data_IF_910565956155
#
_entry.id   IF_910565956155
#
_cell.length_a   1.000
_cell.length_b   1.000
_cell.length_c   1.000
_cell.angle_alpha   90.00
_cell.angle_beta   90.00
_cell.angle_gamma   90.00
#
_symmetry.space_group_name_H-M   'P 1'
#
loop_
_entity.id
_entity.type
_entity.pdbx_description
1 polymer ?
#
# COMPACT_ATOMS: atom_id res chain seq x y z
N UNK A 1 -16.81 8.80 -14.86
CA UNK A 1 -15.39 8.89 -14.76
C UNK A 1 -14.67 7.67 -15.09
N UNK A 2 -14.10 7.46 -15.97
CA UNK A 2 -13.08 5.79 -16.20
C UNK A 2 -11.72 5.61 -16.13
N UNK A 3 -11.66 5.44 -14.89
CA UNK A 3 -9.76 5.58 -13.92
C UNK A 3 -9.18 4.28 -14.87
N UNK A 4 -8.12 4.22 -15.05
CA UNK A 4 -6.95 3.49 -15.26
C UNK A 4 -6.63 2.54 -14.43
N UNK A 5 -6.22 1.13 -14.71
CA UNK A 5 -5.67 0.85 -12.74
C UNK A 5 -4.22 -0.02 -13.67
N UNK A 6 -3.16 0.45 -13.48
CA UNK A 6 -2.35 -0.34 -13.88
C UNK A 6 -1.17 -0.26 -12.53
N UNK A 7 -0.27 -1.69 -13.48
CA UNK A 7 1.09 -1.52 -12.50
C UNK A 7 1.75 -0.23 -12.91
N UNK A 8 2.74 0.24 -12.10
CA UNK A 8 3.90 1.51 -12.28
C UNK A 8 5.22 0.95 -13.09
N UNK A 9 5.42 1.35 -13.88
CA UNK A 9 6.86 1.43 -14.67
C UNK A 9 7.65 2.33 -13.82
N UNK A 10 9.16 1.93 -14.35
CA UNK A 10 10.47 2.63 -13.63
C UNK A 10 10.01 4.45 -13.98
N UNK A 11 9.65 5.23 -15.29
CA UNK A 11 8.93 6.09 -15.63
C UNK A 11 7.94 6.73 -14.91
N UNK A 12 7.33 6.19 -14.13
CA UNK A 12 6.09 6.83 -12.82
C UNK A 12 6.57 6.54 -12.01
N UNK A 13 7.64 6.60 -11.44
CA UNK A 13 8.53 6.61 -9.73
C UNK A 13 8.57 8.37 -9.42
N UNK A 14 9.28 8.88 -10.11
CA UNK A 14 9.10 10.31 -9.84
C UNK A 14 7.69 11.18 -10.13
N UNK A 15 6.84 10.69 -10.68
CA UNK A 15 5.39 11.52 -10.61
C UNK A 15 4.77 10.41 -9.53
N UNK A 16 4.49 9.66 -9.02
CA UNK A 16 3.89 8.86 -7.76
C UNK A 16 4.92 9.28 -6.74
N UNK A 17 5.83 9.58 -6.47
CA UNK A 17 7.04 10.33 -5.71
C UNK A 17 6.59 12.23 -5.01
N UNK A 18 6.45 12.85 -6.12
CA UNK A 18 5.24 14.24 -6.50
C UNK A 18 4.09 13.66 -5.94
N UNK A 19 3.17 12.70 -5.95
CA UNK A 19 1.75 12.31 -5.60
C UNK A 19 1.80 12.12 -4.49
N UNK A 20 2.72 11.50 -3.80
CA UNK A 20 3.62 11.28 -2.18
C UNK A 20 3.59 12.12 -1.17
N UNK A 21 4.35 12.94 -1.94
CA UNK A 21 4.95 14.05 -0.86
C UNK A 21 4.07 15.15 -1.18
N UNK A 22 3.07 15.46 -1.87
CA UNK A 22 1.88 16.16 -1.91
C UNK A 22 0.84 15.63 -0.86
N UNK A 23 1.02 14.67 -0.80
CA UNK A 23 -0.06 13.57 0.23
C UNK A 23 0.37 13.55 1.75
N UNK A 24 1.25 14.31 1.85
CA UNK A 24 1.90 14.93 3.02
C UNK A 24 2.45 12.73 3.54
N UNK A 25 2.38 12.27 2.56
CA UNK A 25 3.24 10.34 3.03
C UNK A 25 4.03 9.69 2.81
N UNK A 26 4.71 9.05 3.37
CA UNK A 26 6.19 8.95 3.40
C UNK A 26 6.24 8.31 1.86
N UNK A 27 7.75 9.10 1.33
CA UNK A 27 8.10 8.80 0.08
C UNK A 27 9.74 8.57 0.12
N UNK A 28 10.10 8.23 1.04
CA UNK A 28 11.62 7.59 1.60
C UNK A 28 12.05 6.21 0.95
N UNK A 29 12.47 5.53 0.88
CA UNK A 29 12.87 4.41 0.12
C UNK A 29 12.43 4.24 -1.12
N UNK A 30 12.10 5.26 -1.95
CA UNK A 30 10.99 4.79 -3.05
C UNK A 30 11.85 3.99 -3.99
N UNK A 31 13.05 3.58 -3.61
CA UNK A 31 14.12 2.73 -4.99
C UNK A 31 13.29 1.82 -5.34
N UNK A 32 13.44 1.62 -7.12
CA UNK A 32 12.83 0.60 -7.66
C UNK A 32 13.36 -1.17 -7.30
N UNK A 33 14.40 -0.63 -6.69
CA UNK A 33 14.84 -2.41 -6.43
C UNK A 33 13.96 -3.01 -5.47
N UNK A 34 13.21 -2.33 -4.44
CA UNK A 34 11.93 -3.07 -3.44
C UNK A 34 11.00 -2.81 -3.38
N UNK A 35 10.69 -1.67 -4.13
CA UNK A 35 9.33 -1.45 -4.05
C UNK A 35 8.23 -1.47 -5.69
N UNK A 36 7.03 -2.12 -5.51
CA UNK A 36 5.93 -1.98 -6.61
C UNK A 36 4.68 -1.71 -6.68
N UNK A 37 4.37 -0.33 -7.64
CA UNK A 37 3.29 0.42 -6.90
C UNK A 37 2.25 -0.15 -7.98
N UNK A 38 1.26 0.34 -7.93
CA UNK A 38 -0.15 0.17 -8.21
C UNK A 38 -0.79 1.20 -8.39
N UNK A 39 -0.82 1.89 -9.50
CA UNK A 39 -1.25 3.50 -9.89
C UNK A 39 -3.17 3.72 -10.56
N UNK A 40 -3.67 4.20 -10.15
CA UNK A 40 -5.19 4.88 -11.21
C UNK A 40 -4.93 6.32 -11.57
N UNK A 41 -5.00 6.32 -12.31
CA UNK A 41 -5.05 7.31 -13.09
C UNK A 41 -6.73 7.63 -13.81
N UNK A 42 -6.69 9.08 -14.02
CA UNK A 42 -7.96 10.00 -14.46
C UNK A 42 -7.14 10.30 -15.47
N UNK A 43 -7.57 10.28 -16.81
CA UNK A 43 -6.67 10.42 -18.12
C UNK A 43 -7.24 11.96 -18.05
N UNK A 44 -6.39 12.47 -19.17
CA UNK A 44 -4.67 12.22 -19.61
C UNK A 44 -4.17 12.60 -18.62
N UNK A 45 -3.40 11.03 -17.44
CA UNK A 45 -2.07 11.74 -16.86
C UNK A 45 -2.23 12.01 -15.24
N UNK A 46 -3.52 12.10 -14.79
CA UNK A 46 -3.98 12.84 -13.38
C UNK A 46 -3.99 11.11 -12.87
N UNK A 47 -2.94 11.14 -12.01
CA UNK A 47 -2.32 10.17 -10.70
C UNK A 47 -3.66 10.30 -9.46
N UNK A 48 -4.77 9.27 -9.35
CA UNK A 48 -5.60 9.60 -8.30
C UNK A 48 -5.58 9.29 -7.51
N UNK A 49 -4.47 7.72 -7.16
CA UNK A 49 -4.38 7.01 -5.96
C UNK A 49 -3.53 6.18 -6.61
N UNK A 50 -2.32 5.77 -5.09
CA UNK A 50 -1.36 4.69 -5.69
C UNK A 50 -1.43 3.71 -4.20
N UNK A 51 -0.92 2.55 -4.78
CA UNK A 51 -0.77 1.91 -3.45
C UNK A 51 0.67 1.32 -4.00
N UNK A 52 1.42 1.19 -2.56
CA UNK A 52 3.13 0.70 -3.01
C UNK A 52 2.88 -0.90 -2.28
N UNK A 53 3.91 -1.51 -2.42
CA UNK A 53 4.14 -2.83 -1.88
C UNK A 53 5.90 -3.20 -1.67
N UNK A 54 6.21 -3.40 -0.48
CA UNK A 54 7.68 -3.70 -0.58
C UNK A 54 7.69 -5.75 -0.45
N UNK A 55 8.53 -6.38 -1.27
CA UNK A 55 9.05 -7.48 -1.07
C UNK A 55 9.77 -7.69 0.47
N UNK A 56 9.02 -8.88 1.10
CA UNK A 56 10.47 -9.48 2.26
C UNK A 56 10.61 -10.85 2.22
N UNK A 57 11.32 -11.81 2.97
CA UNK A 57 11.48 -12.92 3.03
C UNK A 57 10.50 -13.83 3.34
N UNK A 58 10.58 -15.16 3.14
CA UNK A 58 9.10 -15.91 4.17
C UNK A 58 8.05 -15.69 3.26
N UNK A 59 7.79 -14.95 1.75
CA UNK A 59 6.66 -14.74 1.45
C UNK A 59 5.87 -13.89 1.59
N UNK A 60 6.10 -12.68 2.28
CA UNK A 60 6.15 -11.53 3.00
C UNK A 60 5.44 -10.33 2.41
N UNK A 61 5.09 -9.64 2.16
CA UNK A 61 5.21 -7.78 1.85
C UNK A 61 4.39 -7.16 2.54
N UNK A 62 4.84 -6.08 2.47
CA UNK A 62 3.89 -4.83 3.35
C UNK A 62 3.43 -3.58 2.53
N UNK A 63 2.67 -3.14 2.47
CA UNK A 63 2.10 -2.49 2.07
C UNK A 63 2.15 -1.18 2.48
N UNK A 64 2.60 -0.40 1.39
CA UNK A 64 2.98 1.21 1.60
C UNK A 64 1.99 2.02 1.08
N UNK A 65 2.05 3.43 1.62
CA UNK A 65 1.97 4.50 0.97
C UNK A 65 0.64 4.41 0.02
N UNK A 66 -0.35 4.00 0.72
CA UNK A 66 -2.18 4.42 0.37
C UNK A 66 -2.51 5.68 0.35
N UNK A 67 -2.39 6.12 -0.96
CA UNK A 67 -3.01 7.66 -1.07
C UNK A 67 -4.18 7.63 -1.84
N UNK A 68 -5.21 8.30 -1.94
CA UNK A 68 -6.60 8.30 -2.38
C UNK A 68 -7.04 9.34 -2.27
N UNK A 69 -7.34 10.27 -3.71
CA UNK A 69 -7.49 11.58 -3.43
C UNK A 69 -9.34 11.55 -3.26
N UNK A 70 -9.85 12.37 -2.96
CA UNK A 70 -11.07 13.22 -2.53
C UNK A 70 -12.18 12.39 -3.71
N UNK A 71 -11.68 12.32 -4.55
CA UNK A 71 -12.32 12.22 -5.76
C UNK A 71 -13.08 10.36 -6.29
N UNK A 72 -12.44 9.58 -5.42
CA UNK A 72 -12.40 8.24 -5.16
C UNK A 72 -13.48 7.86 -4.58
N UNK A 73 -14.51 6.54 -4.91
CA UNK A 73 -14.97 6.06 -4.43
C UNK A 73 -14.18 5.43 -3.78
N UNK A 74 -15.49 4.54 -2.04
CA UNK A 74 -14.91 3.42 -2.16
C UNK A 74 -14.53 2.06 -2.80
N UNK A 75 -15.56 2.10 -3.84
CA UNK A 75 -15.16 0.70 -4.68
C UNK A 75 -13.97 0.85 -5.70
N UNK A 76 -13.50 2.13 -5.62
CA UNK A 76 -12.24 2.00 -5.76
C UNK A 76 -10.98 1.67 -5.47
N UNK A 77 -10.92 2.06 -4.23
CA UNK A 77 -10.40 1.98 -2.99
C UNK A 77 -10.27 0.05 -3.14
N UNK A 78 -11.47 -0.43 -3.20
CA UNK A 78 -11.56 -2.12 -3.12
C UNK A 78 -10.74 -2.94 -4.17
N UNK A 79 -10.61 -1.77 -5.59
CA UNK A 79 -10.28 -2.34 -6.81
C UNK A 79 -8.65 -2.51 -6.60
N UNK A 80 -7.85 -1.03 -5.98
CA UNK A 80 -6.53 -1.01 -5.45
C UNK A 80 -6.36 -2.73 -4.59
N UNK A 81 -7.05 -2.75 -3.55
CA UNK A 81 -6.64 -3.68 -2.46
C UNK A 81 -6.49 -5.09 -3.97
N UNK A 82 -7.88 -5.20 -4.65
CA UNK A 82 -7.92 -6.88 -5.18
C UNK A 82 -6.97 -6.68 -5.93
N UNK A 83 -6.49 -5.96 -6.96
CA UNK A 83 -5.26 -5.91 -8.23
C UNK A 83 -3.90 -6.10 -7.36
N UNK A 84 -3.47 -5.41 -6.12
CA UNK A 84 -2.52 -5.71 -5.24
C UNK A 84 -2.37 -7.38 -4.93
N UNK A 85 -3.46 -8.17 -4.33
CA UNK A 85 -4.08 -9.12 -4.40
C UNK A 85 -3.29 -9.98 -5.24
N UNK A 86 -3.94 -9.49 -6.18
CA UNK A 86 -3.31 -10.63 -7.98
C UNK A 86 -2.11 -10.48 -7.64
N UNK A 87 -1.47 -9.52 -7.34
CA UNK A 87 0.06 -8.80 -7.87
C UNK A 87 0.70 -9.94 -6.77
N UNK A 88 0.60 -10.24 -5.62
CA UNK A 88 0.82 -10.59 -4.74
C UNK A 88 0.53 -12.38 -4.77
N UNK A 89 -0.30 -12.38 -5.31
CA UNK A 89 -0.42 -14.51 -6.01
C UNK A 89 0.63 -14.53 -6.58
N UNK A 90 0.73 -13.91 -7.90
CA UNK A 90 2.07 -13.50 -8.61
C UNK A 90 3.41 -13.81 -8.11
N UNK A 91 3.65 -13.25 -7.68
CA UNK A 91 4.90 -13.35 -6.76
C UNK A 91 4.90 -14.21 -5.45
N UNK A 92 3.86 -14.96 -5.27
CA UNK A 92 3.83 -15.66 -4.11
C UNK A 92 4.05 -15.07 -2.94
N UNK A 93 3.83 -14.37 -3.07
CA UNK A 93 3.25 -13.71 -1.05
C UNK A 93 1.97 -13.99 -0.72
N UNK A 94 2.17 -14.88 0.68
CA UNK A 94 1.39 -15.14 1.18
C UNK A 94 0.82 -14.07 2.19
N UNK A 95 1.31 -13.74 2.67
CA UNK A 95 1.12 -12.85 3.95
C UNK A 95 1.15 -11.17 3.90
N UNK A 96 0.30 -10.55 3.38
CA UNK A 96 0.42 -8.99 3.74
C UNK A 96 0.12 -8.56 5.06
N UNK A 97 1.11 -7.70 4.82
CA UNK A 97 1.43 -6.58 6.43
C UNK A 97 0.84 -4.82 5.58
N UNK A 98 -0.11 -3.72 6.82
CA UNK A 98 -0.14 -2.90 6.60
C UNK A 98 -0.15 -2.73 7.96
N UNK A 99 0.20 -1.13 7.27
CA UNK A 99 -0.08 -0.10 9.06
C UNK A 99 -0.75 0.81 8.80
N UNK A 100 -2.15 0.91 9.96
CA UNK A 100 -3.53 1.68 9.72
C UNK A 100 -2.93 2.57 11.00
N UNK A 101 -3.38 4.14 10.73
CA UNK A 101 -2.82 5.00 11.70
C UNK A 101 -4.15 5.87 11.85
N UNK A 102 -5.69 5.60 11.42
CA UNK A 102 -6.54 6.22 11.76
C UNK A 102 -7.53 5.55 12.05
N UNK A 103 -8.10 5.16 12.81
CA UNK A 103 -9.54 4.71 13.13
C UNK A 103 -10.48 4.01 12.28
N UNK A 104 -11.07 5.21 11.54
CA UNK A 104 -11.79 4.77 10.45
C UNK A 104 -11.32 3.82 9.28
N UNK A 105 -9.73 3.95 8.91
CA UNK A 105 -9.32 2.58 8.27
C UNK A 105 -9.15 1.38 8.49
N UNK A 106 -8.91 1.20 10.04
CA UNK A 106 -9.15 -0.14 10.62
C UNK A 106 -10.70 -0.63 10.40
N UNK A 107 -11.54 -0.36 10.58
CA UNK A 107 -12.91 -0.86 9.98
C UNK A 107 -13.04 -1.38 8.53
N UNK A 108 -12.48 -0.86 7.62
CA UNK A 108 -12.85 -1.08 5.95
C UNK A 108 -11.68 -1.93 5.92
N UNK A 109 -10.71 -1.91 6.32
CA UNK A 109 -9.88 -3.03 6.41
C UNK A 109 -9.77 -4.53 7.21
N UNK A 110 -10.62 -4.11 8.01
CA UNK A 110 -11.29 -5.77 8.34
C UNK A 110 -12.10 -6.08 7.44
N UNK A 111 -12.95 -5.81 6.32
CA UNK A 111 -14.05 -5.70 5.87
C UNK A 111 -13.05 -6.58 4.49
N UNK A 112 -11.97 -5.40 4.17
CA UNK A 112 -10.72 -6.41 3.15
C UNK A 112 -10.01 -7.90 3.65
N UNK A 113 -10.36 -7.75 4.73
CA UNK A 113 -9.97 -9.39 5.36
C UNK A 113 -8.43 -8.76 6.14
N UNK A 114 -8.23 -8.09 6.49
CA UNK A 114 -7.05 -7.63 7.58
C UNK A 114 -7.85 -8.02 8.76
N UNK A 115 -6.98 -8.29 10.00
CA UNK A 115 -6.86 -8.59 10.96
C UNK A 115 -5.37 -7.67 11.73
N UNK A 116 -5.49 -7.28 12.75
CA UNK A 116 -4.69 -6.93 14.12
C UNK A 116 -3.42 -8.00 13.85
N UNK A 117 -2.50 -7.64 13.60
CA UNK A 117 -0.90 -8.30 13.96
C UNK A 117 -0.61 -8.75 15.56
N UNK A 118 -0.63 -10.17 15.94
CA UNK A 118 0.04 -10.53 17.59
C UNK A 118 0.91 -9.44 17.45
N UNK A 119 1.90 -9.60 16.75
CA UNK A 119 3.50 -9.18 16.88
C UNK A 119 3.88 -8.51 15.81
N UNK A 120 4.81 -7.73 15.57
CA UNK A 120 5.76 -7.43 14.56
C UNK A 120 6.81 -8.49 14.33
N UNK A 121 6.59 -9.18 12.91
CA UNK A 121 7.16 -9.77 12.54
C UNK A 121 8.83 -9.58 12.51
N UNK A 122 10.07 -10.46 12.56
CA UNK A 122 11.71 -10.22 12.33
C UNK A 122 11.92 -9.68 11.69
N UNK A 123 10.71 -10.06 10.10
CA UNK A 123 11.44 -9.11 8.58
C UNK A 123 11.45 -7.74 8.43
N UNK A 124 9.82 -7.51 9.16
CA UNK A 124 9.58 -6.35 8.86
C UNK A 124 10.23 -5.30 10.07
N UNK A 125 11.27 -6.01 10.72
CA UNK A 125 12.45 -5.35 12.17
C UNK A 125 13.85 -5.04 10.92
N UNK A 126 13.63 -3.50 11.32
CA UNK A 126 14.98 -2.71 10.42
C UNK A 126 13.99 -1.96 9.24
N UNK A 127 12.78 -2.37 8.82
CA UNK A 127 12.23 -1.08 7.55
C UNK A 127 11.90 -0.10 8.37
N UNK A 128 12.16 0.93 7.63
CA UNK A 128 12.61 3.18 7.69
C UNK A 128 10.80 2.50 7.50
N UNK A 129 10.02 2.26 6.71
CA UNK A 129 8.92 2.45 6.79
C UNK A 129 7.84 1.97 8.17
N UNK A 130 7.70 0.90 8.66
CA UNK A 130 7.46 0.46 9.77
C UNK A 130 8.13 1.21 10.56
N UNK A 131 9.24 1.81 11.01
CA UNK A 131 9.68 2.32 12.39
C UNK A 131 8.69 3.48 12.25
N UNK A 132 8.88 4.18 11.21
CA UNK A 132 8.74 5.92 11.03
C UNK A 132 7.49 5.58 11.03
N UNK A 133 6.24 4.39 10.77
CA UNK A 133 4.49 4.91 11.13
C UNK A 133 4.57 4.07 11.97
N UNK A 134 5.17 3.22 13.00
CA UNK A 134 4.53 2.97 14.29
C UNK A 134 4.73 3.82 15.28
N UNK A 135 5.50 5.12 15.31
CA UNK A 135 5.80 6.12 15.75
C UNK A 135 4.31 6.67 16.10
N UNK A 136 3.69 7.04 15.36
CA UNK A 136 2.34 7.80 14.97
C UNK A 136 1.69 7.03 16.00
N UNK A 137 0.88 8.15 16.64
CA UNK A 137 -0.12 7.59 18.15
C UNK A 137 -1.84 6.94 17.67
N UNK A 138 -1.35 5.49 18.04
CA UNK A 138 -3.24 4.80 17.31
C UNK A 138 -2.67 4.16 16.07
N UNK A 139 -1.09 3.97 15.63
CA UNK A 139 -0.54 3.30 14.42
C UNK A 139 -1.18 1.62 15.12
N UNK A 140 -1.29 0.91 14.32
CA UNK A 140 -1.56 -0.77 14.43
C UNK A 140 -1.14 -1.40 12.89
N UNK A 141 -0.59 -2.62 13.26
CA UNK A 141 0.05 -2.87 12.67
C UNK A 141 -1.06 -4.35 12.02
N UNK A 142 -1.50 -4.43 10.96
CA UNK A 142 -2.46 -5.18 10.25
C UNK A 142 -1.71 -6.04 9.36
N UNK A 143 -2.49 -7.41 9.02
CA UNK A 143 -2.26 -8.62 8.54
C UNK A 143 -2.97 -8.99 7.79
N UNK A 144 -2.87 -9.81 6.68
CA UNK A 144 -3.86 -10.59 5.88
C UNK A 144 -3.15 -11.92 5.44
N UNK A 145 -3.78 -13.19 5.60
CA UNK A 145 -2.98 -14.15 5.24
C UNK A 145 -3.71 -14.95 3.58
N UNK A 146 -3.54 -14.89 2.54
CA UNK A 146 -4.07 -15.89 1.28
C UNK A 146 -4.17 -17.12 2.25
N UNK A 147 -5.50 -17.55 1.63
CA UNK A 147 -5.51 -18.68 2.68
C UNK A 147 -5.63 -19.90 1.49
#
# INVERSE_FOLDING_TARGET
>A
MFYQLRLAETKDMNAIEAFLKKAGTSHKGLEEAKSQFIMMEDPPDEIVACLGMEEFENKKGLLRSLVVSDKLSQGHIVSLFQSMQVLCEKRGIQTLYLIANKRTSLDFLEVLGFKQAAAIPEELDGSEHVSDSLKVNGAVLMEKTST
#
